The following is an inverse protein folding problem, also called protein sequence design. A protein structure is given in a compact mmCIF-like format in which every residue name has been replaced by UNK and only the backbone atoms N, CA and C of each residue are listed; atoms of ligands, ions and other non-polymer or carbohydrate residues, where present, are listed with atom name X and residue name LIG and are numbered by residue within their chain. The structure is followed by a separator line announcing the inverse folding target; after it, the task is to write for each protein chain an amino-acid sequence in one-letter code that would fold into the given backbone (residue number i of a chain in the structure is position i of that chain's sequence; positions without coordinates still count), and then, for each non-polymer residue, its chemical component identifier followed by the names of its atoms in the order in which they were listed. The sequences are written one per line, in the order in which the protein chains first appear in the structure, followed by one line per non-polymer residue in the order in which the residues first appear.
data_IF_585581708057
#
_entry.id   IF_585581708057
#
_cell.length_a   1.000
_cell.length_b   1.000
_cell.length_c   1.000
_cell.angle_alpha   90.00
_cell.angle_beta   90.00
_cell.angle_gamma   90.00
#
_symmetry.space_group_name_H-M   'P 1'
#
loop_
_entity.id
_entity.type
_entity.pdbx_description
1 polymer ?
#
# COMPACT_ATOMS: atom_id res chain seq x y z
N UNK A 1 2.03 12.74 -4.85
CA UNK A 1 2.70 11.15 -5.81
C UNK A 1 1.34 10.95 -6.26
N UNK A 2 1.88 10.77 -7.87
CA UNK A 2 1.05 10.32 -9.07
C UNK A 2 1.03 9.03 -9.79
N UNK A 3 0.00 8.71 -10.01
CA UNK A 3 0.03 7.41 -10.75
C UNK A 3 1.47 6.94 -11.98
N UNK A 4 1.95 6.42 -11.92
CA UNK A 4 3.27 6.10 -13.16
C UNK A 4 2.75 6.19 -14.06
N UNK A 5 1.59 4.97 -14.62
CA UNK A 5 1.24 5.05 -16.19
C UNK A 5 0.41 5.90 -16.34
N UNK A 6 -0.65 7.11 -15.83
CA UNK A 6 -1.28 8.00 -16.33
C UNK A 6 -0.77 9.36 -15.86
N UNK A 7 0.08 9.55 -14.86
CA UNK A 7 -0.03 10.88 -14.39
C UNK A 7 -0.62 11.38 -13.08
N UNK A 8 -2.09 10.88 -13.63
CA UNK A 8 -3.20 11.35 -12.35
C UNK A 8 -2.66 11.22 -10.77
N UNK A 9 -2.92 12.51 -10.36
CA UNK A 9 -2.34 12.24 -8.99
C UNK A 9 -3.16 11.60 -7.83
N UNK A 10 -3.00 10.39 -7.40
CA UNK A 10 -3.02 9.90 -6.32
C UNK A 10 -3.24 9.91 -4.70
N UNK A 11 -2.30 10.84 -4.13
CA UNK A 11 -2.25 11.01 -2.90
C UNK A 11 -1.37 12.01 -2.64
N UNK A 12 -1.58 13.01 -1.66
CA UNK A 12 -0.99 14.07 -1.09
C UNK A 12 -0.10 13.50 0.09
N UNK A 13 0.37 14.59 0.83
CA UNK A 13 1.57 14.40 1.38
C UNK A 13 1.09 14.35 2.69
N UNK A 14 -0.51 14.53 3.31
CA UNK A 14 -1.07 14.63 4.27
C UNK A 14 -1.64 13.54 4.51
N UNK A 15 -1.71 12.34 3.22
CA UNK A 15 -1.97 10.45 3.66
C UNK A 15 -1.42 9.76 3.49
N UNK A 16 0.14 10.21 3.68
CA UNK A 16 0.77 9.39 4.27
C UNK A 16 1.23 9.05 5.69
N UNK A 17 1.02 7.72 5.84
CA UNK A 17 2.07 7.54 7.61
C UNK A 17 2.36 6.51 7.46
N UNK A 18 3.93 7.48 8.13
CA UNK A 18 5.29 7.06 8.56
C UNK A 18 5.14 5.44 9.33
N UNK A 19 6.15 4.85 8.87
CA UNK A 19 6.31 3.82 10.11
C UNK A 19 7.99 3.88 9.92
N UNK A 20 8.34 3.31 11.41
CA UNK A 20 9.80 3.15 11.56
C UNK A 20 10.15 1.65 11.28
N UNK A 21 11.85 1.51 10.38
CA UNK A 21 12.23 0.43 9.72
C UNK A 21 12.33 -0.35 10.80
N UNK A 22 12.55 -1.63 10.63
CA UNK A 22 13.37 -2.91 11.65
C UNK A 22 12.62 -2.69 12.53
N UNK A 23 11.28 -2.55 13.00
CA UNK A 23 11.03 -2.46 14.31
C UNK A 23 10.66 -3.97 14.58
N UNK A 24 10.16 -4.73 13.74
CA UNK A 24 9.83 -6.13 13.92
C UNK A 24 11.48 -7.18 13.88
N UNK A 25 11.67 -8.52 14.60
CA UNK A 25 12.15 -9.00 14.24
C UNK A 25 11.40 -10.71 13.79
N UNK A 26 11.57 -10.90 12.06
CA UNK A 26 11.11 -11.76 11.18
C UNK A 26 11.93 -12.46 11.13
N UNK A 27 11.86 -14.04 10.27
CA UNK A 27 12.43 -14.77 10.19
C UNK A 27 13.05 -14.41 8.79
N UNK A 28 14.17 -14.36 9.17
CA UNK A 28 14.93 -13.64 7.57
C UNK A 28 15.51 -14.18 6.95
N UNK A 29 15.18 -15.17 6.93
CA UNK A 29 15.79 -16.67 5.53
C UNK A 29 15.10 -16.61 4.30
N UNK A 30 13.78 -15.16 4.27
CA UNK A 30 12.95 -14.59 3.13
C UNK A 30 13.53 -13.50 2.58
N UNK A 31 14.82 -12.78 3.44
CA UNK A 31 14.54 -11.47 3.51
C UNK A 31 15.98 -11.07 3.09
N UNK A 32 16.97 -12.21 3.05
CA UNK A 32 18.28 -12.08 2.50
C UNK A 32 18.64 -10.99 1.35
N UNK A 33 18.08 -10.36 0.69
CA UNK A 33 18.63 -9.08 -0.24
C UNK A 33 18.08 -8.17 -0.08
N UNK A 34 17.17 -7.55 0.79
CA UNK A 34 16.47 -6.28 1.10
C UNK A 34 17.28 -5.34 2.15
N UNK A 35 18.18 -6.21 3.29
CA UNK A 35 18.70 -5.99 4.62
C UNK A 35 20.03 -5.90 4.44
N UNK A 36 20.72 -4.81 3.80
CA UNK A 36 22.24 -4.81 3.35
C UNK A 36 22.26 -3.70 4.19
N UNK A 37 21.71 -2.57 3.61
CA UNK A 37 22.44 -0.96 4.00
C UNK A 37 21.18 0.20 4.26
N UNK A 38 20.40 -0.13 4.89
CA UNK A 38 19.75 1.16 5.90
C UNK A 38 18.50 1.87 4.45
N UNK A 39 18.77 0.97 3.09
CA UNK A 39 18.10 1.40 2.26
C UNK A 39 16.20 1.96 2.53
N UNK A 40 16.12 3.18 1.83
CA UNK A 40 14.43 3.81 2.27
C UNK A 40 13.63 2.55 1.67
N UNK A 41 12.61 2.91 2.47
CA UNK A 41 11.58 1.63 1.99
C UNK A 41 10.92 2.03 0.74
N UNK A 42 10.60 1.28 -0.02
CA UNK A 42 10.15 1.00 -1.17
C UNK A 42 8.41 1.02 -1.35
N UNK A 43 7.83 1.18 -0.29
CA UNK A 43 6.43 0.79 0.16
C UNK A 43 5.79 2.13 0.74
N UNK A 44 5.39 3.25 0.72
CA UNK A 44 4.60 4.18 0.80
C UNK A 44 3.17 3.16 1.91
N UNK A 45 3.15 3.90 3.05
CA UNK A 45 1.50 3.72 3.79
C UNK A 45 0.72 4.65 3.78
N UNK A 46 -0.40 4.62 3.78
CA UNK A 46 -1.39 5.73 3.59
C UNK A 46 -2.16 5.42 4.67
N UNK A 47 -3.02 6.46 5.35
CA UNK A 47 -4.10 6.56 6.09
C UNK A 47 -5.73 6.15 5.23
N UNK A 48 -6.84 5.43 5.68
CA UNK A 48 -8.17 5.44 5.24
C UNK A 48 -8.71 5.99 4.39
N UNK A 49 -8.26 7.57 4.46
CA UNK A 49 -9.31 8.58 3.03
C UNK A 49 -9.00 7.89 1.92
N UNK A 50 -7.70 7.44 1.20
CA UNK A 50 -7.22 7.00 0.36
C UNK A 50 -8.18 5.80 -0.27
N UNK A 51 -8.89 5.26 0.52
CA UNK A 51 -10.01 4.09 -0.26
C UNK A 51 -10.91 4.44 -0.86
N UNK A 52 -11.68 5.82 -0.15
CA UNK A 52 -12.74 6.15 -1.11
C UNK A 52 -12.82 6.54 -2.53
N UNK A 53 -11.31 6.60 -2.94
CA UNK A 53 -10.97 6.70 -4.76
C UNK A 53 -10.15 6.03 -5.43
N UNK A 54 -9.28 5.13 -4.24
CA UNK A 54 -8.18 3.71 -4.76
C UNK A 54 -9.30 2.53 -4.61
N UNK A 55 -10.01 2.27 -4.16
CA UNK A 55 -10.99 1.34 -4.44
C UNK A 55 -11.55 1.67 -5.08
N UNK A 56 -11.59 1.07 -6.97
CA UNK A 56 -12.46 1.18 -7.46
C UNK A 56 -13.47 -0.26 -7.93
N UNK A 57 -14.85 -0.20 -7.06
CA UNK A 57 -15.78 -1.17 -7.08
C UNK A 57 -16.33 -1.29 -8.30
N UNK A 58 -15.26 -1.78 -9.72
CA UNK A 58 -15.79 -1.97 -10.85
C UNK A 58 -16.66 -3.93 -10.73
N UNK A 59 -16.76 -4.15 -9.86
CA UNK A 59 -17.63 -5.21 -9.24
C UNK A 59 -18.96 -4.64 -8.65
N UNK A 60 -19.85 -4.32 -9.75
CA UNK A 60 -21.19 -4.08 -8.74
C UNK A 60 -22.00 -5.36 -8.33
N UNK A 61 -21.32 -6.30 -8.03
CA UNK A 61 -21.86 -7.55 -7.50
C UNK A 61 -21.46 -7.81 -6.20
N UNK A 62 -20.49 -7.13 -5.49
CA UNK A 62 -19.62 -7.36 -4.15
C UNK A 62 -20.35 -5.92 -3.17
N UNK A 63 -21.28 -5.67 -3.60
CA UNK A 63 -21.56 -4.00 -2.63
C UNK A 63 -22.76 -4.76 -1.36
N UNK A 64 -23.17 -6.16 -1.36
CA UNK A 64 -24.26 -6.38 -0.51
C UNK A 64 -23.84 -6.73 0.68
N UNK A 65 -22.83 -7.57 0.74
CA UNK A 65 -22.41 -8.67 2.25
C UNK A 65 -21.07 -8.95 2.75
N UNK A 66 -19.59 -7.79 2.35
CA UNK A 66 -18.47 -8.56 2.48
C UNK A 66 -17.87 -7.23 3.20
N UNK A 67 -17.95 -7.45 4.55
CA UNK A 67 -16.97 -6.63 5.46
C UNK A 67 -15.39 -7.23 5.46
N UNK A 68 -14.92 -6.76 4.06
CA UNK A 68 -13.37 -6.99 3.44
C UNK A 68 -12.80 -6.39 4.17
N UNK A 69 -11.56 -7.67 4.87
CA UNK A 69 -10.34 -7.42 5.30
C UNK A 69 -9.45 -6.87 5.10
N UNK A 70 -9.45 -7.46 3.64
CA UNK A 70 -8.17 -6.98 2.47
C UNK A 70 -8.28 -6.59 1.25
N UNK A 71 -8.23 -5.98 0.15
CA UNK A 71 -8.30 -5.36 -1.28
C UNK A 71 -7.47 -5.02 -1.83
N UNK A 72 -7.36 -4.81 -3.31
CA UNK A 72 -6.34 -4.34 -3.66
C UNK A 72 -6.51 -2.84 -4.29
N UNK A 73 -5.63 -2.33 -4.09
CA UNK A 73 -5.87 -0.15 -4.84
C UNK A 73 -5.27 -0.16 -6.26
N UNK A 74 -6.55 0.35 -7.02
CA UNK A 74 -6.32 0.68 -8.40
C UNK A 74 -6.11 2.38 -8.83
N UNK A 75 -5.49 2.56 -9.63
CA UNK A 75 -6.05 4.30 -9.94
C UNK A 75 -7.13 4.63 -10.28
N UNK A 76 -7.58 5.47 -10.16
CA UNK A 76 -9.12 6.20 -10.59
C UNK A 76 -8.96 6.26 -11.63
N UNK A 77 -7.81 6.77 -12.16
CA UNK A 77 -8.16 7.23 -13.97
C UNK A 77 -8.08 5.96 -14.72
N UNK A 78 -6.94 4.81 -14.58
CA UNK A 78 -6.73 3.91 -15.68
C UNK A 78 -6.66 2.79 -15.06
N UNK A 79 -6.70 2.17 -13.86
CA UNK A 79 -7.76 1.09 -13.37
C UNK A 79 -5.79 0.10 -13.07
N UNK A 80 -4.68 0.56 -12.98
CA UNK A 80 -4.00 -0.15 -13.08
C UNK A 80 -3.58 -0.27 -11.60
N UNK A 81 -3.21 -1.25 -11.31
CA UNK A 81 -2.87 -1.98 -10.09
C UNK A 81 -1.59 -1.26 -9.58
N UNK A 82 -2.02 0.13 -8.34
CA UNK A 82 -0.91 0.15 -7.41
C UNK A 82 -0.67 0.07 -6.16
N UNK A 83 -0.85 -0.92 -5.52
CA UNK A 83 -1.56 -1.00 -4.01
C UNK A 83 -1.91 -2.18 -4.10
N UNK A 84 -2.53 -2.55 -2.12
CA UNK A 84 -3.37 -3.12 -1.52
C UNK A 84 -3.53 -2.69 0.02
N UNK A 85 -4.62 -2.90 0.49
CA UNK A 85 -5.19 -2.59 1.65
C UNK A 85 -5.32 -4.24 2.55
N UNK A 86 -4.91 -4.00 3.60
CA UNK A 86 -5.29 -5.31 4.69
C UNK A 86 -5.45 -4.42 6.14
N UNK A 87 -6.62 -4.86 6.62
CA UNK A 87 -7.21 -4.31 7.86
C UNK A 87 -6.19 -4.85 8.87
N UNK A 88 -5.81 -6.14 8.53
CA UNK A 88 -4.95 -7.04 9.68
C UNK A 88 -3.62 -6.88 9.49
N UNK A 89 -3.21 -5.68 8.71
CA UNK A 89 -1.74 -5.17 8.39
C UNK A 89 -1.27 -6.34 7.34
N UNK A 90 0.31 -5.62 7.21
CA UNK A 90 1.30 -6.41 6.03
C UNK A 90 2.58 -5.92 6.78
N UNK A 91 3.63 -6.86 6.05
CA UNK A 91 5.08 -6.99 6.10
C UNK A 91 5.77 -5.82 5.52
N UNK A 92 5.97 -4.52 5.90
CA UNK A 92 7.45 -3.84 4.90
C UNK A 92 8.31 -5.00 4.37
N UNK A 93 8.53 -4.49 3.43
CA UNK A 93 10.29 -4.96 2.83
C UNK A 93 11.38 -4.71 4.03
N UNK A 94 11.26 -3.49 4.64
CA UNK A 94 11.95 -3.12 5.95
C UNK A 94 11.87 -4.23 7.38
N UNK A 95 10.95 -4.88 7.50
CA UNK A 95 10.74 -5.87 8.03
C UNK A 95 10.35 -5.25 8.99
N UNK A 96 9.13 -4.04 8.97
CA UNK A 96 7.69 -3.47 10.02
C UNK A 96 6.46 -4.44 9.64
N UNK A 97 6.02 -4.45 10.53
CA UNK A 97 4.48 -4.48 10.75
C UNK A 97 3.71 -3.27 10.77
N UNK A 98 2.78 -3.49 9.42
CA UNK A 98 1.97 -1.92 9.69
C UNK A 98 0.62 -2.35 9.67
N UNK A 99 0.04 -1.91 10.21
CA UNK A 99 -1.48 -2.01 10.66
C UNK A 99 -2.15 -0.66 10.81
N UNK A 100 -2.99 -0.24 10.07
CA UNK A 100 -3.90 -0.79 9.04
C UNK A 100 -2.78 -0.76 7.90
N UNK A 101 -3.02 -1.66 7.00
CA UNK A 101 -1.63 -1.71 5.99
C UNK A 101 -2.42 -1.50 4.46
N UNK A 102 -2.16 -0.25 4.23
CA UNK A 102 -3.02 0.57 3.24
C UNK A 102 -1.87 0.85 1.94
N UNK A 103 -1.19 0.09 1.46
CA UNK A 103 0.05 0.31 1.29
C UNK A 103 0.04 0.53 -0.59
N UNK A 104 1.18 1.51 -0.82
CA UNK A 104 1.42 1.75 -2.37
C UNK A 104 2.83 1.75 -2.42
N UNK A 105 2.77 0.84 -4.08
CA UNK A 105 4.26 0.95 -4.08
C UNK A 105 4.67 1.78 -4.97
N UNK A 106 6.16 2.56 -4.27
CA UNK A 106 6.96 3.81 -5.15
C UNK A 106 7.16 3.06 -6.42
N UNK A 107 7.33 1.82 -7.25
CA UNK A 107 7.74 1.53 -8.66
C UNK A 107 6.26 1.98 -9.34
N UNK A 108 5.28 2.08 -8.74
CA UNK A 108 3.73 2.28 -9.40
C UNK A 108 3.20 3.93 -9.37
N UNK A 109 3.99 4.44 -8.61
CA UNK A 109 4.15 5.68 -8.73
C UNK A 109 5.53 6.76 -9.42
N UNK A 110 4.89 7.88 -9.67
CA UNK A 110 6.02 9.28 -9.84
C UNK A 110 5.63 10.27 -9.42
#
# INVERSE_FOLDING_TARGET
YACRMCRTVLIGQNHLVEHRQNQHSFNIYRTKQVQINGAPCQSLFCNEDVLEWLVSSNNPQEEEDQADIEGRLSCSNCSVKVGHWNWSGAQCSCGTWVVPAIQINLSKLD
#
